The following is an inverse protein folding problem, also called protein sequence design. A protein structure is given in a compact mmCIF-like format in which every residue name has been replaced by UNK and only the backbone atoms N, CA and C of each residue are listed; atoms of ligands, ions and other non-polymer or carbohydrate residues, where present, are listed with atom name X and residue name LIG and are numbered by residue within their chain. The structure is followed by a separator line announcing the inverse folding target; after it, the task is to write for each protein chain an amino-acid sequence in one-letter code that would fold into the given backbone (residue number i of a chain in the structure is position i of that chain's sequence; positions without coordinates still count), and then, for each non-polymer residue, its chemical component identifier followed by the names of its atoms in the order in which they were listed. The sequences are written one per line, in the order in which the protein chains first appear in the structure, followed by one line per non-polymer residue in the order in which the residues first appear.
data_IF_691249457774
#
_entry.id   IF_691249457774
#
_cell.length_a   1.000
_cell.length_b   1.000
_cell.length_c   1.000
_cell.angle_alpha   90.00
_cell.angle_beta   90.00
_cell.angle_gamma   90.00
#
_symmetry.space_group_name_H-M   'P 1'
#
loop_
_entity.id
_entity.type
_entity.pdbx_description
1 polymer ?
#
# COMPACT_ATOMS: atom_id res chain seq x y z
N UNK A 1 -27.59 -66.57 -48.87
CA UNK A 1 -25.90 -65.28 -48.75
C UNK A 1 -26.80 -63.73 -48.29
N UNK A 2 -26.13 -63.85 -46.94
CA UNK A 2 -26.73 -62.95 -46.51
C UNK A 2 -24.89 -62.34 -45.78
N UNK A 3 -24.29 -61.77 -46.69
CA UNK A 3 -23.02 -60.61 -45.48
C UNK A 3 -23.47 -59.68 -44.45
N UNK A 4 -22.95 -60.24 -43.43
CA UNK A 4 -22.58 -59.52 -42.00
C UNK A 4 -21.42 -58.70 -42.12
N UNK A 5 -21.97 -57.06 -42.02
CA UNK A 5 -20.73 -56.33 -42.23
C UNK A 5 -21.12 -55.78 -40.58
N UNK A 6 -19.53 -56.48 -39.55
CA UNK A 6 -19.23 -55.75 -38.48
C UNK A 6 -18.68 -54.66 -38.49
N UNK A 7 -19.53 -53.82 -38.02
CA UNK A 7 -19.81 -52.30 -37.51
C UNK A 7 -18.25 -51.84 -36.36
N UNK A 8 -16.94 -51.83 -36.54
CA UNK A 8 -15.88 -51.85 -35.34
C UNK A 8 -16.08 -50.08 -34.69
N UNK A 9 -16.94 -49.96 -33.74
CA UNK A 9 -16.79 -48.56 -33.11
C UNK A 9 -15.39 -48.60 -32.20
N UNK A 10 -15.20 -47.83 -32.67
CA UNK A 10 -13.42 -46.82 -32.02
C UNK A 10 -14.28 -45.86 -30.84
N UNK A 11 -13.91 -46.28 -29.80
CA UNK A 11 -14.47 -45.32 -28.51
C UNK A 11 -12.94 -44.67 -28.08
N UNK A 12 -13.19 -43.07 -28.98
CA UNK A 12 -12.18 -42.09 -27.93
C UNK A 12 -12.52 -41.67 -26.73
N UNK A 13 -11.39 -42.75 -25.81
CA UNK A 13 -11.32 -41.85 -24.63
C UNK A 13 -10.60 -40.68 -25.24
N UNK A 14 -11.62 -39.37 -24.76
CA UNK A 14 -11.01 -38.05 -24.39
C UNK A 14 -10.16 -38.31 -22.77
N UNK A 15 -8.86 -38.34 -23.36
CA UNK A 15 -7.69 -37.85 -22.24
C UNK A 15 -7.65 -36.24 -22.13
N UNK A 16 -8.47 -35.65 -21.24
CA UNK A 16 -8.42 -34.19 -20.58
C UNK A 16 -6.97 -33.90 -19.89
N UNK A 17 -6.25 -33.99 -21.49
CA UNK A 17 -5.31 -33.35 -20.60
C UNK A 17 -4.88 -31.89 -20.66
N UNK A 18 -5.53 -31.88 -19.26
CA UNK A 18 -5.16 -30.22 -18.79
C UNK A 18 -3.89 -29.60 -18.80
N UNK A 19 -2.94 -28.65 -19.30
CA UNK A 19 -1.84 -28.34 -19.16
C UNK A 19 -0.83 -28.53 -20.14
N UNK A 20 -0.27 -27.70 -21.33
CA UNK A 20 1.04 -26.82 -21.21
C UNK A 20 0.59 -24.89 -21.02
N UNK A 21 -0.62 -25.06 -21.47
CA UNK A 21 -0.87 -23.67 -21.91
C UNK A 21 -0.78 -22.58 -20.47
N UNK A 22 -1.31 -22.70 -19.69
CA UNK A 22 -0.81 -22.31 -18.68
C UNK A 22 0.57 -21.99 -18.10
N UNK A 23 0.99 -23.34 -17.67
CA UNK A 23 2.77 -22.76 -17.52
C UNK A 23 3.39 -22.34 -18.13
N UNK A 24 3.01 -22.36 -19.72
CA UNK A 24 3.50 -21.77 -20.58
C UNK A 24 3.67 -20.16 -20.66
N UNK A 25 2.10 -19.48 -20.18
CA UNK A 25 2.10 -18.69 -19.65
C UNK A 25 2.24 -17.52 -18.60
N UNK A 26 2.30 -18.64 -17.79
CA UNK A 26 3.00 -18.21 -16.69
C UNK A 26 4.41 -17.87 -16.25
N UNK A 27 5.13 -18.54 -17.09
CA UNK A 27 6.68 -18.90 -17.37
C UNK A 27 7.03 -17.03 -18.24
N UNK A 28 6.05 -16.79 -18.96
CA UNK A 28 5.96 -15.43 -19.57
C UNK A 28 5.75 -14.61 -18.93
N UNK A 29 5.07 -14.19 -17.86
CA UNK A 29 4.83 -12.91 -16.65
C UNK A 29 6.38 -12.59 -16.00
N UNK A 30 6.17 -11.23 -16.51
CA UNK A 30 7.01 -10.18 -15.83
C UNK A 30 7.30 -10.92 -14.18
N UNK A 31 6.45 -10.92 -13.69
CA UNK A 31 6.64 -11.03 -12.10
C UNK A 31 6.98 -12.13 -11.42
N UNK A 32 6.26 -13.56 -12.32
CA UNK A 32 7.36 -14.64 -12.11
C UNK A 32 8.53 -14.64 -12.50
N UNK A 33 9.04 -14.32 -13.57
CA UNK A 33 10.61 -14.25 -14.24
C UNK A 33 11.51 -13.26 -12.91
N UNK A 34 10.78 -12.42 -12.57
CA UNK A 34 11.45 -11.59 -11.35
C UNK A 34 11.77 -12.37 -10.02
N UNK A 35 10.42 -12.58 -9.95
CA UNK A 35 10.59 -13.69 -8.59
C UNK A 35 11.85 -15.04 -8.50
N UNK A 36 11.53 -15.86 -10.04
CA UNK A 36 12.59 -17.12 -10.50
C UNK A 36 13.78 -16.22 -10.31
N UNK A 37 14.16 -14.92 -11.13
CA UNK A 37 15.32 -14.62 -10.85
C UNK A 37 15.99 -14.33 -9.64
N UNK A 38 15.01 -13.32 -8.60
CA UNK A 38 15.67 -13.02 -7.50
C UNK A 38 15.76 -14.31 -6.76
N UNK A 39 15.13 -15.18 -6.77
CA UNK A 39 15.37 -16.32 -5.57
C UNK A 39 16.85 -16.75 -5.75
N UNK A 40 16.90 -17.49 -7.52
CA UNK A 40 18.05 -18.18 -7.54
C UNK A 40 19.56 -16.61 -7.69
N UNK A 41 19.32 -15.65 -7.56
CA UNK A 41 20.07 -14.91 -7.63
C UNK A 41 20.50 -14.62 -5.80
N UNK A 42 19.87 -14.85 -4.57
CA UNK A 42 19.28 -14.71 -3.53
C UNK A 42 20.78 -15.63 -2.71
N UNK A 43 22.03 -14.80 -2.34
CA UNK A 43 22.86 -15.84 -1.46
C UNK A 43 23.06 -15.17 -0.06
N UNK A 44 23.00 -15.49 1.10
CA UNK A 44 23.03 -15.53 1.98
C UNK A 44 24.19 -14.53 2.64
N UNK A 45 24.27 -13.17 3.36
CA UNK A 45 25.03 -12.56 3.16
C UNK A 45 25.47 -11.63 2.25
N UNK A 46 24.80 -12.06 1.15
CA UNK A 46 24.75 -10.84 -0.30
C UNK A 46 23.86 -10.34 -0.21
N UNK A 47 24.26 -8.79 -0.50
CA UNK A 47 23.12 -7.68 -0.56
C UNK A 47 22.56 -7.65 -2.36
N UNK A 48 20.83 -7.82 -2.58
CA UNK A 48 20.84 -7.88 -3.44
C UNK A 48 20.79 -6.23 -4.48
N UNK A 49 21.40 -6.25 -5.25
CA UNK A 49 21.84 -4.68 -5.86
C UNK A 49 20.42 -4.80 -6.87
N UNK A 50 19.33 -3.54 -5.98
CA UNK A 50 18.09 -3.61 -6.70
C UNK A 50 18.64 -2.71 -7.86
N UNK A 51 19.43 -1.34 -7.93
CA UNK A 51 20.04 -0.50 -9.43
C UNK A 51 20.49 -1.28 -10.28
N UNK A 52 21.05 -2.61 -10.11
CA UNK A 52 21.74 -3.40 -11.06
C UNK A 52 19.92 -4.03 -11.80
N UNK A 53 19.40 -4.62 -11.01
CA UNK A 53 17.89 -4.91 -11.56
C UNK A 53 16.97 -4.25 -12.30
N UNK A 54 17.12 -3.20 -11.68
CA UNK A 54 16.80 -1.67 -12.85
C UNK A 54 17.22 -1.26 -14.46
N UNK A 55 18.50 -1.46 -14.25
CA UNK A 55 19.53 -0.71 -15.25
C UNK A 55 19.98 -2.05 -16.23
N UNK A 56 20.06 -3.44 -15.72
CA UNK A 56 20.61 -4.10 -16.41
C UNK A 56 19.95 -5.08 -17.17
N UNK A 57 19.01 -5.83 -16.10
CA UNK A 57 18.54 -6.77 -16.32
C UNK A 57 17.09 -6.65 -16.91
N UNK A 58 16.23 -6.13 -16.45
CA UNK A 58 14.56 -5.68 -16.14
C UNK A 58 14.69 -4.04 -16.11
N UNK A 59 14.54 -4.09 -18.07
CA UNK A 59 14.70 -2.82 -18.39
C UNK A 59 13.24 -2.45 -19.18
N UNK A 60 12.05 -3.61 -19.11
CA UNK A 60 10.96 -3.34 -19.43
C UNK A 60 10.22 -2.33 -18.68
N UNK A 61 9.23 -1.86 -19.10
CA UNK A 61 8.39 -0.82 -18.48
C UNK A 61 7.20 -1.26 -17.34
N UNK A 62 7.16 -2.86 -17.82
CA UNK A 62 6.36 -3.33 -17.53
C UNK A 62 7.17 -4.54 -15.65
N UNK A 63 8.21 -4.65 -16.13
CA UNK A 63 9.23 -5.40 -15.43
C UNK A 63 9.43 -4.51 -14.23
N UNK A 64 9.97 -3.42 -14.34
CA UNK A 64 10.19 -2.04 -13.94
C UNK A 64 8.89 -1.71 -12.68
N UNK A 65 8.01 -2.23 -13.38
CA UNK A 65 6.53 -2.13 -12.15
C UNK A 65 6.94 -2.75 -11.88
N UNK A 66 6.48 -3.71 -11.46
CA UNK A 66 6.89 -5.17 -10.79
C UNK A 66 8.19 -5.20 -9.41
N UNK A 67 9.60 -4.62 -10.32
CA UNK A 67 10.34 -4.42 -9.48
C UNK A 67 10.12 -3.28 -7.99
N UNK A 68 9.37 -1.83 -8.62
CA UNK A 68 8.59 -0.97 -7.96
C UNK A 68 8.18 -1.56 -7.04
N UNK A 69 7.19 -2.32 -7.22
CA UNK A 69 5.77 -3.09 -6.21
C UNK A 69 6.70 -3.56 -5.06
N UNK A 70 7.76 -4.75 -5.42
CA UNK A 70 8.41 -5.41 -4.34
C UNK A 70 9.26 -4.76 -3.72
N UNK A 71 9.98 -3.43 -3.92
CA UNK A 71 10.75 -2.90 -3.59
C UNK A 71 9.72 -1.87 -2.53
N UNK A 72 8.71 -1.37 -2.96
CA UNK A 72 7.85 -0.52 -2.07
C UNK A 72 7.62 -1.21 -0.84
N UNK A 73 7.56 -3.36 -1.24
CA UNK A 73 6.90 -3.92 -0.49
C UNK A 73 7.78 -4.22 0.72
N UNK A 74 9.07 -4.44 0.76
CA UNK A 74 10.30 -4.46 1.36
C UNK A 74 10.10 -3.35 2.42
N UNK A 75 10.14 -2.02 1.81
CA UNK A 75 10.07 -1.03 3.10
C UNK A 75 8.94 -1.15 3.79
N UNK A 76 8.00 -1.31 3.25
CA UNK A 76 6.21 -1.54 4.43
C UNK A 76 6.48 -2.81 5.10
N UNK A 77 6.78 -3.65 4.89
CA UNK A 77 6.53 -4.91 5.29
C UNK A 77 6.62 -5.21 7.01
N UNK A 78 8.02 -4.34 6.89
CA UNK A 78 7.69 -4.63 8.88
C UNK A 78 7.16 -3.70 9.53
N UNK A 79 6.59 -2.88 8.94
CA UNK A 79 5.38 -2.13 9.69
C UNK A 79 4.10 -2.49 9.77
N UNK A 80 4.06 -3.64 8.70
CA UNK A 80 2.58 -3.97 8.15
C UNK A 80 2.74 -5.22 9.38
N UNK A 81 3.74 -5.81 9.59
CA UNK A 81 3.73 -7.05 10.46
C UNK A 81 3.34 -6.41 12.14
N UNK A 82 4.07 -5.18 12.06
CA UNK A 82 3.83 -4.74 13.70
C UNK A 82 2.67 -4.30 13.60
N UNK A 83 2.43 -3.97 12.87
CA UNK A 83 0.69 -3.44 12.36
C UNK A 83 -0.68 -4.13 12.62
N UNK A 84 -0.65 -5.62 12.51
CA UNK A 84 -0.92 -6.40 12.31
C UNK A 84 -1.05 -7.78 13.64
N UNK A 85 0.01 -8.06 14.04
CA UNK A 85 0.64 -8.57 15.55
C UNK A 85 0.21 -7.34 16.51
N UNK A 86 -0.09 -6.29 16.32
CA UNK A 86 -0.33 -5.18 17.63
C UNK A 86 -1.92 -5.48 17.80
N UNK A 87 -2.87 -5.59 16.12
CA UNK A 87 -4.34 -5.50 16.04
C UNK A 87 -4.46 -6.61 16.41
N UNK A 88 -4.02 -8.26 15.69
CA UNK A 88 -4.62 -9.33 15.73
C UNK A 88 -4.26 -10.12 16.96
N UNK A 89 -2.73 -9.73 17.43
CA UNK A 89 -2.50 -10.90 18.54
C UNK A 89 -1.60 -11.56 18.15
N UNK A 90 -1.15 -11.78 16.85
CA UNK A 90 -0.50 -12.95 16.36
C UNK A 90 0.16 -12.33 14.67
N UNK A 91 1.58 -13.10 14.68
CA UNK A 91 2.03 -12.53 13.44
C UNK A 91 0.84 -12.77 12.02
N UNK A 92 1.31 -11.81 11.07
CA UNK A 92 0.57 -12.24 9.60
C UNK A 92 1.40 -13.93 8.76
N UNK A 93 0.61 -14.32 8.00
CA UNK A 93 0.60 -15.37 7.12
C UNK A 93 1.37 -14.76 5.82
N UNK A 94 1.87 -15.76 4.74
CA UNK A 94 2.67 -15.46 4.05
C UNK A 94 1.75 -14.74 3.13
N UNK A 95 0.06 -15.24 3.27
CA UNK A 95 -1.12 -14.80 2.44
C UNK A 95 -1.35 -13.93 2.91
N UNK A 96 -1.59 -13.21 4.06
CA UNK A 96 -1.94 -12.01 4.68
C UNK A 96 -1.08 -11.20 4.04
N UNK A 97 0.45 -11.09 3.93
CA UNK A 97 1.55 -10.32 3.46
C UNK A 97 1.12 -9.91 1.92
N UNK A 98 1.23 -11.06 1.48
CA UNK A 98 0.78 -10.96 -0.08
C UNK A 98 -0.43 -10.36 -0.45
N UNK A 99 -1.88 -10.77 0.11
CA UNK A 99 -2.93 -9.74 0.27
C UNK A 99 -2.88 -8.17 0.31
N UNK A 100 -1.90 -7.63 1.44
CA UNK A 100 -1.88 -6.24 2.09
C UNK A 100 -0.41 -5.83 0.58
N UNK A 101 0.27 -6.36 -0.20
CA UNK A 101 0.69 -5.59 -0.73
C UNK A 101 0.18 -5.69 -2.98
N UNK A 102 -0.95 -6.95 -2.65
CA UNK A 102 -1.37 -7.63 -4.09
C UNK A 102 -0.98 -7.95 -4.59
N UNK A 103 0.08 -9.17 -4.51
CA UNK A 103 0.96 -10.08 -4.74
C UNK A 103 -0.21 -11.11 -5.74
N UNK A 104 0.33 -11.43 -6.71
CA UNK A 104 -0.43 -13.25 -7.18
C UNK A 104 -0.09 -14.20 -6.07
N UNK A 105 0.40 -14.07 -5.14
CA UNK A 105 0.51 -15.66 -4.25
C UNK A 105 1.57 -15.26 -3.06
N UNK A 106 1.84 -16.30 -2.29
CA UNK A 106 2.54 -16.31 -1.08
C UNK A 106 4.32 -15.90 -1.42
N UNK A 107 4.27 -16.81 -2.72
CA UNK A 107 6.07 -16.45 -2.95
C UNK A 107 6.81 -14.86 -3.19
N UNK A 108 5.92 -13.88 -3.69
CA UNK A 108 6.21 -12.74 -3.68
C UNK A 108 6.32 -12.30 -2.25
N UNK A 109 5.48 -12.23 -1.32
CA UNK A 109 5.73 -12.30 0.13
C UNK A 109 7.74 -13.20 0.94
N UNK A 110 7.26 -13.95 0.66
CA UNK A 110 8.50 -15.39 0.61
C UNK A 110 10.02 -14.46 0.15
N UNK A 111 10.00 -13.51 -1.20
CA UNK A 111 10.96 -13.40 -1.40
C UNK A 111 11.48 -12.11 -0.89
N UNK A 112 9.82 -11.57 -0.86
CA UNK A 112 10.37 -10.04 -0.10
C UNK A 112 10.98 -10.37 1.29
N UNK A 113 10.69 -11.50 2.26
CA UNK A 113 10.95 -11.46 3.75
C UNK A 113 12.25 -12.18 3.38
N UNK A 114 12.64 -13.33 2.35
CA UNK A 114 14.18 -14.17 2.28
C UNK A 114 14.56 -12.59 1.21
N UNK A 115 14.72 -11.65 0.95
CA UNK A 115 15.62 -10.33 0.55
C UNK A 115 15.91 -10.02 2.01
N UNK A 116 14.93 -9.63 2.60
CA UNK A 116 15.51 -9.15 4.48
C UNK A 116 16.40 -9.80 4.92
N UNK A 117 15.69 -11.33 4.94
CA UNK A 117 17.07 -12.29 5.45
C UNK A 117 18.42 -12.13 4.89
N UNK A 118 18.30 -11.89 3.54
CA UNK A 118 20.11 -12.06 3.11
C UNK A 118 20.61 -11.27 3.27
N UNK A 119 20.10 -9.80 3.00
CA UNK A 119 20.75 -8.85 2.91
C UNK A 119 21.42 -8.51 4.57
N UNK A 120 23.02 -8.47 4.63
CA UNK A 120 23.71 -8.01 5.58
C UNK A 120 23.23 -6.73 5.79
N UNK A 121 23.06 -5.88 5.51
CA UNK A 121 22.43 -4.44 5.97
C UNK A 121 21.49 -4.36 6.43
N UNK A 122 20.22 -5.06 6.37
CA UNK A 122 19.35 -5.30 6.90
C UNK A 122 19.98 -6.49 8.84
N UNK A 123 19.35 -5.64 9.37
CA UNK A 123 19.30 -5.83 11.14
C UNK A 123 18.16 -7.14 10.49
N UNK A 124 18.59 -8.42 11.70
CA UNK A 124 18.26 -9.59 11.81
C UNK A 124 16.71 -9.20 12.74
N UNK A 125 15.70 -9.08 12.46
CA UNK A 125 14.65 -8.04 13.22
C UNK A 125 13.57 -9.50 12.93
N UNK A 126 13.44 -10.00 11.89
CA UNK A 126 12.47 -11.61 11.51
C UNK A 126 13.26 -12.55 11.90
N UNK A 127 12.06 -13.41 12.37
CA UNK A 127 12.14 -15.21 12.35
C UNK A 127 11.66 -15.66 11.64
N UNK A 128 11.71 -17.29 11.31
CA UNK A 128 10.79 -17.82 10.06
C UNK A 128 11.23 -19.10 10.41
N UNK A 129 10.04 -19.85 10.33
CA UNK A 129 9.66 -21.58 9.94
C UNK A 129 10.94 -22.09 9.67
N UNK A 130 11.98 -22.69 9.16
CA UNK A 130 12.60 -23.06 8.03
C UNK A 130 11.93 -23.80 6.57
N UNK A 131 10.83 -25.00 7.45
CA UNK A 131 10.26 -25.61 6.62
C UNK A 131 8.82 -24.91 6.22
N UNK A 132 8.21 -24.21 6.73
CA UNK A 132 7.19 -23.46 5.93
C UNK A 132 7.13 -22.42 5.75
N UNK A 133 8.46 -21.17 6.02
CA UNK A 133 8.85 -20.17 5.41
C UNK A 133 7.70 -18.89 6.31
N UNK A 134 6.83 -19.35 7.12
CA UNK A 134 6.36 -18.97 7.91
C UNK A 134 6.75 -18.11 9.14
N UNK A 135 6.23 -16.41 9.34
CA UNK A 135 6.85 -15.98 10.08
C UNK A 135 6.43 -16.53 11.60
N UNK A 136 7.42 -16.47 12.80
CA UNK A 136 7.47 -17.03 13.66
C UNK A 136 7.84 -15.70 15.16
N UNK A 137 8.33 -14.63 15.19
CA UNK A 137 9.15 -13.59 15.40
C UNK A 137 9.48 -12.69 14.47
N UNK A 138 9.31 -11.42 15.36
CA UNK A 138 9.46 -9.85 14.80
C UNK A 138 10.43 -9.23 15.81
N UNK A 139 11.57 -8.57 15.64
CA UNK A 139 11.82 -7.49 16.63
C UNK A 139 12.08 -6.20 16.45
N UNK A 140 11.04 -5.89 17.18
CA UNK A 140 9.98 -4.54 16.62
C UNK A 140 11.64 -3.06 17.23
N UNK A 141 12.06 -3.36 18.43
CA UNK A 141 13.32 -2.55 18.80
C UNK A 141 14.10 -2.38 17.62
N UNK A 142 14.45 -3.53 16.96
CA UNK A 142 15.63 -4.00 15.48
C UNK A 142 15.25 -3.36 14.68
N UNK A 143 13.89 -3.21 14.42
CA UNK A 143 13.31 -2.71 13.19
C UNK A 143 13.46 -0.82 13.54
N UNK A 144 12.72 -0.54 14.70
CA UNK A 144 12.88 1.15 15.14
C UNK A 144 14.34 1.64 15.32
N UNK A 145 15.67 0.56 15.40
CA UNK A 145 16.53 0.93 15.62
C UNK A 145 17.33 1.44 13.87
N UNK A 146 16.77 0.69 12.72
CA UNK A 146 17.34 1.02 11.41
C UNK A 146 16.44 2.10 11.01
N UNK A 147 17.81 3.26 10.77
CA UNK A 147 17.31 4.48 10.12
C UNK A 147 16.40 4.06 8.43
N UNK A 148 16.29 2.88 8.13
CA UNK A 148 15.45 2.51 6.58
C UNK A 148 13.97 2.17 6.94
N UNK A 149 13.86 1.59 8.65
CA UNK A 149 11.87 1.43 8.63
C UNK A 149 12.04 2.67 9.95
N UNK A 150 13.04 2.94 10.59
CA UNK A 150 12.50 3.61 11.93
C UNK A 150 11.20 4.89 11.68
N UNK A 151 11.80 5.47 10.65
CA UNK A 151 10.57 6.57 10.68
C UNK A 151 9.26 5.82 10.47
N UNK A 152 8.83 5.21 9.46
CA UNK A 152 7.66 4.16 9.44
C UNK A 152 7.45 3.84 10.80
N UNK A 153 8.22 2.97 11.61
CA UNK A 153 7.62 2.14 12.86
C UNK A 153 7.63 3.52 13.80
N UNK A 154 8.15 4.53 13.66
CA UNK A 154 8.14 4.96 15.18
C UNK A 154 7.05 6.01 14.69
N UNK A 155 6.59 6.40 13.79
CA UNK A 155 5.52 7.05 13.25
C UNK A 155 4.59 6.78 13.82
N UNK A 156 3.59 5.64 13.32
CA UNK A 156 3.01 4.70 13.60
C UNK A 156 2.49 4.03 15.36
N UNK A 157 4.01 3.75 15.76
CA UNK A 157 3.75 3.19 17.41
C UNK A 157 4.47 4.66 18.23
N UNK A 158 4.60 5.72 18.12
CA UNK A 158 5.02 6.83 18.80
C UNK A 158 3.89 7.95 19.10
N UNK A 159 2.68 7.29 18.47
CA UNK A 159 1.27 8.09 18.47
C UNK A 159 1.14 10.35 18.23
N UNK A 160 0.64 10.18 16.64
CA UNK A 160 0.51 11.33 16.50
C UNK A 160 -1.00 11.86 17.08
N UNK A 161 -1.29 10.43 17.58
CA UNK A 161 -3.02 11.23 18.53
C UNK A 161 -2.49 11.95 19.59
N UNK A 162 -3.89 12.68 20.06
CA UNK A 162 -3.85 13.46 21.26
C UNK A 162 -2.79 14.92 20.94
N UNK A 163 -2.13 14.73 19.73
CA UNK A 163 -1.31 16.14 18.82
C UNK A 163 -2.06 16.86 18.26
N UNK A 164 -1.62 18.51 18.00
CA UNK A 164 -2.28 19.28 17.61
C UNK A 164 -1.84 19.12 16.09
N UNK A 165 -2.75 18.59 15.19
CA UNK A 165 -2.70 18.42 13.59
C UNK A 165 -1.70 20.24 13.02
N UNK A 166 -0.70 20.56 12.43
CA UNK A 166 -0.06 21.71 12.13
C UNK A 166 -1.10 22.03 11.38
N UNK A 167 -0.79 23.39 11.78
CA UNK A 167 -1.59 24.43 10.73
C UNK A 167 -0.76 24.55 9.14
N UNK A 168 -1.91 24.41 7.99
CA UNK A 168 -1.15 23.87 6.64
C UNK A 168 -2.24 24.53 6.00
N UNK A 169 -1.42 25.70 5.08
CA UNK A 169 -1.58 26.39 4.00
C UNK A 169 -0.89 25.81 2.38
N UNK A 170 -1.32 25.89 1.84
CA UNK A 170 -0.97 25.18 0.30
C UNK A 170 -1.95 25.26 -1.03
N UNK A 171 -0.92 25.34 -2.27
CA UNK A 171 -1.12 25.75 -3.17
C UNK A 171 -2.53 24.43 -3.80
N UNK A 172 -3.76 25.13 -4.31
CA UNK A 172 -4.46 23.66 -4.85
C UNK A 172 -4.06 23.68 -6.59
N UNK A 173 -4.15 22.32 -6.98
CA UNK A 173 -4.29 22.11 -8.68
C UNK A 173 -5.27 22.77 -9.27
N UNK A 174 -5.98 24.04 -8.75
CA UNK A 174 -6.36 25.45 -9.63
C UNK A 174 -5.38 26.27 -9.96
N UNK A 175 -4.58 26.24 -8.83
CA UNK A 175 -3.30 27.32 -8.73
C UNK A 175 -3.72 28.69 -7.33
N UNK A 176 -4.72 28.18 -6.37
CA UNK A 176 -5.35 28.88 -5.36
C UNK A 176 -4.85 28.46 -4.36
N UNK A 177 -4.40 29.57 -3.62
CA UNK A 177 -3.90 29.32 -2.37
C UNK A 177 -5.17 29.02 -1.33
N UNK A 178 -4.95 27.82 -0.27
CA UNK A 178 -6.16 27.58 0.78
C UNK A 178 -5.34 27.40 2.01
N UNK A 179 -5.91 27.37 2.86
CA UNK A 179 -5.67 26.62 4.16
C UNK A 179 -6.68 25.05 4.34
N UNK A 180 -6.15 24.69 5.23
CA UNK A 180 -6.59 23.00 5.48
C UNK A 180 -7.98 23.47 6.39
N UNK A 181 -7.67 24.74 7.36
CA UNK A 181 -8.19 25.20 7.98
C UNK A 181 -9.69 25.02 7.37
N UNK A 182 -10.24 25.92 6.26
CA UNK A 182 -10.94 25.95 5.74
C UNK A 182 -11.87 24.62 4.99
N UNK A 183 -10.97 23.68 5.19
CA UNK A 183 -12.22 22.62 4.98
C UNK A 183 -11.98 22.01 6.35
N UNK A 184 -12.22 21.84 7.39
CA UNK A 184 -12.18 21.90 8.54
C UNK A 184 -13.48 21.83 9.13
N UNK A 185 -14.16 20.76 9.42
CA UNK A 185 -15.56 20.79 10.06
C UNK A 185 -15.53 20.41 11.34
N UNK A 186 -16.11 19.43 11.54
CA UNK A 186 -16.45 18.52 12.74
C UNK A 186 -15.06 17.54 12.76
N UNK A 187 -14.87 16.98 11.87
CA UNK A 187 -13.82 15.80 11.24
C UNK A 187 -13.16 16.05 9.75
N UNK A 188 -11.92 15.84 10.15
CA UNK A 188 -11.08 16.42 8.69
C UNK A 188 -10.43 15.09 9.09
N UNK A 189 -10.31 14.28 7.42
CA UNK A 189 -9.16 13.33 7.08
C UNK A 189 -8.24 14.13 6.31
N UNK A 190 -6.81 13.87 6.71
CA UNK A 190 -6.03 14.49 5.67
C UNK A 190 -5.18 13.34 5.30
N UNK A 191 -5.29 13.33 3.71
CA UNK A 191 -4.43 12.18 2.81
C UNK A 191 -3.90 12.50 2.18
N UNK A 192 -2.08 11.75 2.82
CA UNK A 192 -1.15 12.29 2.11
C UNK A 192 -0.75 11.03 0.82
N UNK A 193 -1.23 11.36 0.09
CA UNK A 193 -0.64 10.94 -1.61
C UNK A 193 0.22 11.07 -2.43
N UNK A 194 0.27 10.15 -4.26
CA UNK A 194 0.83 10.51 -4.90
C UNK A 194 0.57 10.36 -6.17
N UNK A 195 0.37 11.09 -7.52
CA UNK A 195 0.17 10.63 -8.79
C UNK A 195 0.04 8.96 -9.30
N UNK A 196 -0.96 7.84 -9.58
CA UNK A 196 -0.24 6.73 -10.11
C UNK A 196 0.48 5.95 -8.99
N UNK A 197 0.14 5.94 -7.35
CA UNK A 197 0.43 5.29 -6.64
C UNK A 197 -0.42 3.92 -6.45
N UNK A 198 0.24 2.82 -6.35
CA UNK A 198 -0.64 1.93 -6.39
C UNK A 198 -2.20 1.68 -5.27
N UNK A 199 -1.42 1.52 -3.77
CA UNK A 199 -2.54 1.55 -2.84
C UNK A 199 -3.07 3.11 -2.68
N UNK A 200 -2.21 4.36 -3.06
CA UNK A 200 -3.20 5.37 -2.88
C UNK A 200 -4.72 4.95 -4.08
N UNK A 201 -4.33 4.45 -5.53
CA UNK A 201 -5.57 4.33 -6.37
C UNK A 201 -6.28 3.43 -5.61
N UNK A 202 -5.74 2.27 -4.83
CA UNK A 202 -7.03 1.31 -4.23
C UNK A 202 -7.87 2.10 -3.30
N UNK A 203 -6.71 3.08 -2.13
CA UNK A 203 -7.81 3.55 -1.01
C UNK A 203 -8.71 4.76 -1.57
N UNK A 204 -8.44 5.62 -3.17
CA UNK A 204 -9.78 6.28 -3.47
C UNK A 204 -10.91 6.53 -3.65
N UNK A 205 -11.28 5.16 -4.59
CA UNK A 205 -12.64 4.87 -4.19
C UNK A 205 -13.57 4.49 -2.83
N UNK A 206 -12.68 4.04 -1.51
CA UNK A 206 -12.67 4.06 -0.40
C UNK A 206 -13.05 5.68 0.33
N UNK A 207 -12.08 6.69 0.24
CA UNK A 207 -12.31 8.08 0.65
C UNK A 207 -13.80 8.73 -0.19
N UNK A 208 -13.13 8.35 -1.19
CA UNK A 208 -15.00 8.89 -2.07
C UNK A 208 -16.35 8.91 -1.71
N UNK A 209 -15.99 7.25 -1.06
CA UNK A 209 -17.62 6.98 -0.55
C UNK A 209 -17.83 7.30 1.11
N UNK A 210 -16.51 7.74 1.53
CA UNK A 210 -16.30 8.30 3.03
C UNK A 210 -16.90 9.61 3.05
N UNK A 211 -16.41 10.53 2.09
CA UNK A 211 -16.36 11.84 1.96
C UNK A 211 -17.90 11.97 1.28
N UNK A 212 -19.21 11.04 0.40
CA UNK A 212 -20.26 11.25 0.77
C UNK A 212 -20.76 10.82 1.72
N UNK A 213 -20.84 9.68 2.76
CA UNK A 213 -21.88 8.91 3.21
C UNK A 213 -21.42 9.95 4.61
N UNK A 214 -20.61 10.82 4.78
CA UNK A 214 -20.00 12.11 6.21
C UNK A 214 -20.45 13.22 6.00
N UNK A 215 -20.10 13.81 4.50
CA UNK A 215 -19.99 15.20 4.07
C UNK A 215 -21.22 16.01 5.40
N UNK A 216 -22.45 15.62 5.23
CA UNK A 216 -23.52 15.97 5.72
C UNK A 216 -23.73 16.43 7.04
N UNK A 217 -22.49 15.39 7.58
CA UNK A 217 -22.56 15.62 9.11
C UNK A 217 -21.08 16.33 9.57
N UNK A 218 -20.48 17.19 8.63
CA UNK A 218 -19.20 17.84 8.48
C UNK A 218 -18.08 17.07 8.77
N UNK A 219 -18.01 15.79 8.62
CA UNK A 219 -16.82 15.32 8.33
C UNK A 219 -16.25 15.46 6.51
N UNK A 220 -14.93 16.18 6.26
CA UNK A 220 -14.06 16.24 4.78
C UNK A 220 -13.03 15.84 4.79
N UNK A 221 -12.52 15.03 4.22
CA UNK A 221 -11.40 14.14 3.53
C UNK A 221 -10.52 15.73 2.55
N UNK A 222 -9.50 15.77 2.74
CA UNK A 222 -8.24 16.77 2.07
C UNK A 222 -7.35 16.07 2.11
N UNK A 223 -7.09 15.75 0.33
CA UNK A 223 -5.73 15.76 -0.03
C UNK A 223 -4.30 16.38 -0.12
N UNK A 224 -3.28 16.04 0.11
CA UNK A 224 -2.05 16.78 0.37
C UNK A 224 -1.05 15.52 -0.89
N UNK A 225 -1.07 16.29 -2.41
CA UNK A 225 -0.14 15.49 -3.04
C UNK A 225 1.09 15.68 -3.15
N UNK A 226 1.91 14.87 -3.33
CA UNK A 226 3.04 14.67 -2.88
C UNK A 226 4.49 14.77 -4.18
N UNK A 227 3.75 14.85 -5.33
CA UNK A 227 4.23 14.65 -6.89
C UNK A 227 5.54 15.53 -6.85
N UNK A 228 5.53 17.13 -6.17
CA UNK A 228 6.11 18.01 -6.29
C UNK A 228 7.78 17.97 -5.80
N UNK A 229 7.30 17.10 -4.42
CA UNK A 229 8.85 16.74 -3.35
C UNK A 229 9.23 15.89 -3.56
N UNK A 230 8.35 14.64 -4.43
CA UNK A 230 9.02 13.21 -5.09
C UNK A 230 9.84 14.00 -6.18
N UNK A 231 9.61 14.73 -6.73
CA UNK A 231 10.17 15.13 -8.49
C UNK A 231 9.67 14.53 -9.27
N UNK A 232 8.45 14.15 -9.02
CA UNK A 232 7.41 13.72 -10.39
C UNK A 232 6.87 14.58 -11.39
N UNK A 233 7.21 14.39 -12.64
CA UNK A 233 6.88 15.41 -14.22
C UNK A 233 5.36 15.37 -14.38
N UNK A 234 5.06 15.57 -13.48
CA UNK A 234 2.97 16.03 -13.89
C UNK A 234 3.01 17.28 -13.63
N UNK A 235 2.36 18.25 -14.40
CA UNK A 235 1.43 19.87 -14.60
C UNK A 235 0.45 19.27 -13.76
N UNK A 236 -0.12 20.29 -13.76
CA UNK A 236 -1.10 20.40 -12.26
C UNK A 236 -2.53 19.72 -13.22
N UNK A 237 -2.52 19.93 -14.58
CA UNK A 237 -3.88 19.96 -15.74
C UNK A 237 -4.26 18.34 -15.39
N UNK A 238 -2.82 17.27 -15.68
CA UNK A 238 -2.48 16.18 -15.67
C UNK A 238 -2.99 15.81 -14.06
N UNK A 239 -2.72 16.68 -13.01
CA UNK A 239 -2.93 15.94 -11.75
C UNK A 239 -4.38 16.07 -11.71
N UNK A 240 -5.10 17.25 -11.98
CA UNK A 240 -6.54 17.42 -11.83
C UNK A 240 -7.73 16.40 -12.80
N UNK A 241 -6.69 16.48 -14.14
CA UNK A 241 -7.61 15.25 -14.69
C UNK A 241 -7.33 13.81 -13.95
N UNK A 242 -6.93 13.57 -13.58
CA UNK A 242 -6.27 12.01 -12.94
C UNK A 242 -6.78 12.54 -11.87
N UNK A 243 -7.13 13.53 -10.51
CA UNK A 243 -7.85 13.35 -9.59
C UNK A 243 -9.70 13.24 -10.26
N UNK A 244 -9.92 14.11 -11.05
CA UNK A 244 -11.65 13.72 -11.50
C UNK A 244 -12.03 11.96 -12.10
N UNK A 245 -11.08 11.73 -13.20
CA UNK A 245 -10.92 10.38 -13.85
C UNK A 245 -11.44 9.22 -12.41
N UNK A 246 -10.19 9.08 -11.68
CA UNK A 246 -10.66 8.42 -9.90
C UNK A 246 -11.65 8.81 -9.22
N UNK A 247 -12.86 9.97 -9.51
CA UNK A 247 -13.65 10.65 -8.76
C UNK A 247 -13.56 11.35 -7.96
N UNK A 248 -12.37 11.76 -7.38
CA UNK A 248 -12.03 11.91 -6.34
C UNK A 248 -12.92 13.66 -5.81
N UNK A 249 -13.97 13.53 -4.95
CA UNK A 249 -14.66 14.48 -4.95
C UNK A 249 -13.90 15.75 -3.49
N UNK A 250 -13.02 15.44 -3.32
CA UNK A 250 -12.68 16.53 -1.91
C UNK A 250 -11.24 17.23 -2.55
N UNK A 251 -11.24 18.24 -1.84
CA UNK A 251 -10.20 19.23 -1.88
C UNK A 251 -9.01 18.46 -2.10
N UNK A 252 -7.94 19.07 -2.80
CA UNK A 252 -6.38 18.41 -3.23
C UNK A 252 -5.08 20.08 -2.88
N UNK A 253 -4.11 19.86 -1.83
CA UNK A 253 -3.21 20.90 -1.94
C UNK A 253 -1.74 20.15 -2.64
N UNK A 254 -1.05 21.23 -3.31
CA UNK A 254 0.54 20.67 -2.72
C UNK A 254 1.01 20.59 -1.62
N UNK A 255 1.74 19.28 -1.24
CA UNK A 255 2.24 18.89 0.03
C UNK A 255 3.75 19.62 -0.52
N UNK A 256 4.45 20.47 0.33
CA UNK A 256 5.41 21.03 0.14
C UNK A 256 6.49 20.43 1.34
N UNK A 257 8.27 20.47 1.04
CA UNK A 257 8.86 20.42 1.72
C UNK A 257 8.75 20.71 3.19
N UNK A 258 8.39 21.27 3.37
CA UNK A 258 8.13 22.21 4.78
C UNK A 258 7.14 21.17 5.63
N UNK A 259 5.74 21.48 4.99
CA UNK A 259 4.74 20.70 5.23
C UNK A 259 5.00 19.31 5.53
N UNK A 260 5.62 18.46 4.37
CA UNK A 260 5.98 17.04 4.86
C UNK A 260 7.27 17.18 5.77
N UNK A 261 7.94 18.02 6.05
CA UNK A 261 8.36 17.75 7.48
C UNK A 261 7.62 18.33 8.58
N UNK A 262 6.96 18.81 8.58
CA UNK A 262 6.05 18.84 10.16
C UNK A 262 5.13 17.91 9.80
N UNK A 263 4.72 17.19 9.19
CA UNK A 263 4.46 15.56 9.19
C UNK A 263 5.17 14.72 9.28
N UNK A 264 6.84 14.71 10.37
CA UNK A 264 7.31 13.92 10.01
C UNK A 264 8.45 13.53 9.00
N UNK A 265 8.18 14.06 8.15
CA UNK A 265 8.81 13.47 6.84
C UNK A 265 8.32 12.44 6.07
N UNK A 266 6.59 12.79 6.13
CA UNK A 266 5.59 11.35 5.29
C UNK A 266 6.85 10.79 4.16
N UNK A 267 7.06 9.65 4.06
CA UNK A 267 7.53 9.16 2.60
C UNK A 267 7.19 7.50 2.86
N UNK A 268 5.94 6.80 3.32
CA UNK A 268 4.95 6.21 2.80
C UNK A 268 3.74 6.33 2.36
N UNK A 269 2.98 6.07 1.49
CA UNK A 269 2.04 6.59 1.08
C UNK A 269 1.06 5.55 0.86
N UNK A 270 -0.25 5.25 0.50
CA UNK A 270 -1.02 6.66 1.36
C UNK A 270 -0.63 6.83 2.70
N UNK A 271 -0.31 7.93 3.63
CA UNK A 271 -0.75 8.18 4.90
C UNK A 271 -2.23 9.06 5.18
N UNK A 272 -2.64 8.98 6.33
CA UNK A 272 -4.28 9.88 6.94
C UNK A 272 -3.96 10.08 8.05
N UNK A 273 -4.41 11.22 8.37
CA UNK A 273 -4.17 11.79 9.28
C UNK A 273 -5.65 12.41 9.82
N UNK A 274 -6.58 11.50 11.03
CA UNK A 274 -7.31 12.13 11.52
C UNK A 274 -7.76 13.16 12.32
N UNK A 275 -8.64 14.35 11.90
CA UNK A 275 -8.51 15.37 13.00
C UNK A 275 -10.02 15.41 13.47
N UNK A 276 -9.82 15.91 14.52
CA UNK A 276 -11.05 15.89 15.38
C UNK A 276 -11.34 17.48 15.31
N UNK A 277 -12.47 18.33 15.42
CA UNK A 277 -13.09 19.37 15.97
C UNK A 277 -12.07 20.31 16.40
N UNK A 278 -11.20 19.85 17.13
CA UNK A 278 -10.13 20.74 17.92
C UNK A 278 -8.86 21.02 17.52
N UNK A 279 -8.84 20.41 15.73
CA UNK A 279 -7.52 19.85 15.72
C UNK A 279 -6.51 19.16 15.91
N UNK A 280 -7.42 18.27 16.94
CA UNK A 280 -6.17 17.26 17.77
C UNK A 280 -6.31 16.04 16.52
N UNK A 281 -4.97 15.12 16.33
CA UNK A 281 -5.52 14.16 15.65
C UNK A 281 -5.57 13.40 16.59
N UNK A 282 -7.06 12.73 16.14
CA UNK A 282 -7.12 11.60 16.88
C UNK A 282 -6.97 9.87 16.46
N UNK A 283 -6.83 9.68 14.96
CA UNK A 283 -5.87 8.81 14.72
C UNK A 283 -5.22 8.94 13.36
N UNK A 284 -3.74 8.25 13.39
CA UNK A 284 -3.01 7.89 12.40
C UNK A 284 -3.09 6.78 11.58
N UNK A 285 -2.73 6.55 9.97
CA UNK A 285 -3.11 5.56 9.67
C UNK A 285 -1.54 5.64 8.44
N UNK A 286 -1.26 4.31 8.09
CA UNK A 286 -0.62 3.92 7.19
C UNK A 286 -0.98 3.26 6.20
N UNK A 287 -0.61 3.12 5.01
CA UNK A 287 -0.81 2.17 3.99
C UNK A 287 -2.02 2.37 3.24
N UNK A 288 -3.13 1.40 2.65
CA UNK A 288 -4.37 0.71 2.12
C UNK A 288 -4.87 1.00 3.71
N UNK A 289 -6.16 1.19 3.58
CA UNK A 289 -7.14 1.29 4.64
C UNK A 289 -8.79 0.97 4.21
N UNK A 290 -9.75 0.14 4.45
CA UNK A 290 -10.49 0.14 3.82
C UNK A 290 -11.52 0.92 4.41
N UNK A 291 -13.09 1.36 3.66
CA UNK A 291 -14.09 2.01 4.73
C UNK A 291 -14.20 1.59 5.48
N UNK A 292 -14.54 0.23 6.11
CA UNK A 292 -14.53 -0.43 7.16
C UNK A 292 -13.98 -0.59 8.29
N UNK A 293 -12.20 -0.20 8.03
CA UNK A 293 -11.69 0.00 9.37
C UNK A 293 -11.36 1.62 9.49
N UNK A 294 -11.85 2.29 8.46
CA UNK A 294 -11.66 4.00 8.87
C UNK A 294 -12.90 4.49 9.06
N UNK A 295 -14.33 3.85 9.30
CA UNK A 295 -15.85 4.36 9.64
C UNK A 295 -15.85 4.12 11.04
N UNK A 296 -15.30 2.94 12.09
CA UNK A 296 -15.61 3.18 13.44
C UNK A 296 -14.25 4.40 13.82
N UNK A 297 -13.51 4.80 13.27
CA UNK A 297 -12.53 6.03 13.82
C UNK A 297 -13.45 7.56 13.48
N UNK A 298 -13.75 7.82 12.08
CA UNK A 298 -14.34 9.22 11.95
C UNK A 298 -16.09 8.82 12.55
N UNK A 299 -16.59 7.72 13.34
CA UNK A 299 -17.83 7.97 13.97
C UNK A 299 -17.30 8.16 15.59
N UNK A 300 -16.27 8.02 15.45
CA UNK A 300 -15.87 8.22 17.04
C UNK A 300 -15.21 9.88 16.81
N UNK A 301 -14.65 10.40 15.73
CA UNK A 301 -14.28 11.77 15.87
C UNK A 301 -15.42 12.81 15.55
N UNK A 302 -16.65 12.40 15.40
CA UNK A 302 -17.73 13.08 14.73
C UNK A 302 -18.65 13.33 16.26
N UNK A 303 -19.37 14.56 16.24
CA UNK A 303 -20.13 14.84 17.20
C UNK A 303 -21.27 13.86 17.41
N UNK A 304 -21.47 13.43 18.29
CA UNK A 304 -22.60 12.14 18.30
C UNK A 304 -24.03 12.87 17.82
N UNK A 305 -24.95 12.62 16.94
CA UNK A 305 -25.91 12.86 16.61
C UNK A 305 -26.99 13.56 17.86
N UNK A 306 -27.16 14.89 18.06
CA UNK A 306 -27.92 15.02 18.78
C UNK A 306 -29.54 14.36 18.62
N UNK A 307 -30.24 14.29 19.41
CA UNK A 307 -31.39 13.03 19.46
C UNK A 307 -32.50 14.59 19.26
N UNK A 308 -32.68 15.54 18.39
CA UNK A 308 -33.11 16.68 18.14
C UNK A 308 -33.20 16.37 16.53
N UNK A 309 -32.64 15.63 15.56
CA UNK A 309 -32.82 15.05 14.35
C UNK A 309 -33.31 14.22 13.71
N UNK A 310 -34.66 13.83 14.58
CA UNK A 310 -34.99 12.42 14.36
C UNK A 310 -36.70 13.11 13.97
#
# INVERSE_FOLDING_TARGET
MRQTVFALTLGLAAVAGLGPAQDVQDKADPEHRIIAYIKESLKPGEPLIVSKLYNEVFTAPEERAVLAKLNGAFFRTPLFIIEFESREGRLPTLGEISGQFDFYGDEEADVVLSIMESDPRVPKFITRDPATRELTAIDVEKVKADERFNQAVTRTLTGWEGKPFPAITGIGFDGKERSLAEFGGKALLVYVWFTNCPPCVKIGPELVALQERYSGRGFTVAGLNADKVLKLKYDDAYRAEYAAKIGVNFPNLHLTDEVRASLGNVNIFPTLFLVDSTGTIVNHFVNFQSREALSPAIEAALPKASSQDR
#
